data_IF_861229167217
#
_entry.id   IF_861229167217
#
_cell.length_a   1.000
_cell.length_b   1.000
_cell.length_c   1.000
_cell.angle_alpha   90.00
_cell.angle_beta   90.00
_cell.angle_gamma   90.00
#
_symmetry.space_group_name_H-M   'P 1'
#
loop_
_entity.id
_entity.type
_entity.pdbx_description
1 polymer ?
#
# COMPACT_ATOMS: atom_id res chain seq x y z
N UNK A 1 5.07 22.68 -3.98
CA UNK A 1 6.47 22.61 -2.97
C UNK A 1 7.08 21.25 -3.94
N UNK A 2 8.44 21.80 -4.68
CA UNK A 2 8.83 20.83 -5.84
C UNK A 2 9.94 20.18 -4.10
N UNK A 3 10.18 18.86 -4.43
CA UNK A 3 11.25 18.46 -4.03
C UNK A 3 12.78 18.55 -4.21
N UNK A 4 13.41 19.29 -3.11
CA UNK A 4 14.90 19.14 -3.51
C UNK A 4 15.84 18.47 -3.93
N UNK A 5 15.79 18.34 -5.21
CA UNK A 5 16.66 16.97 -6.46
C UNK A 5 17.83 17.24 -6.22
N UNK A 6 18.71 18.38 -5.52
CA UNK A 6 19.82 18.36 -5.32
C UNK A 6 21.05 17.66 -4.55
N UNK A 7 20.15 16.88 -3.91
CA UNK A 7 20.89 15.81 -3.31
C UNK A 7 20.58 14.26 -3.90
N UNK A 8 20.36 14.25 -5.31
CA UNK A 8 19.76 12.95 -5.80
C UNK A 8 21.15 11.71 -6.57
N UNK A 9 22.24 11.90 -6.03
CA UNK A 9 23.52 11.74 -6.16
C UNK A 9 23.94 11.15 -4.92
N UNK A 10 23.32 11.85 -3.68
CA UNK A 10 24.20 11.32 -2.39
C UNK A 10 23.75 9.85 -1.97
N UNK A 11 24.89 9.11 -1.99
CA UNK A 11 24.48 7.76 -1.54
C UNK A 11 23.92 7.33 -0.49
N UNK A 12 24.55 8.74 0.59
CA UNK A 12 24.11 8.22 1.92
C UNK A 12 22.67 8.90 2.40
N UNK A 13 21.73 9.38 1.40
CA UNK A 13 20.08 9.59 1.21
C UNK A 13 19.71 8.07 1.00
N UNK A 14 19.86 7.17 0.15
CA UNK A 14 19.85 5.98 0.33
C UNK A 14 20.24 4.39 0.83
N UNK A 15 21.09 4.78 2.02
CA UNK A 15 21.03 4.01 3.11
C UNK A 15 20.33 3.39 3.68
N UNK A 16 19.25 4.09 3.74
CA UNK A 16 18.11 3.48 4.41
C UNK A 16 17.26 2.71 3.63
N UNK A 17 17.60 2.45 2.20
CA UNK A 17 17.07 1.52 1.09
C UNK A 17 17.84 0.03 1.14
N UNK A 18 19.05 -0.06 1.75
CA UNK A 18 19.80 -1.07 1.61
C UNK A 18 19.37 -1.87 2.83
N UNK A 19 19.05 -1.56 3.85
CA UNK A 19 17.97 -2.27 4.85
C UNK A 19 16.52 -2.29 4.77
N UNK A 20 16.44 -2.12 3.90
CA UNK A 20 14.46 -2.09 3.63
C UNK A 20 14.45 -4.01 3.07
N UNK A 21 13.36 -4.38 3.42
CA UNK A 21 13.61 -5.51 2.74
C UNK A 21 12.45 -5.43 0.99
N UNK A 22 12.99 -6.44 0.35
CA UNK A 22 12.13 -6.08 -0.68
C UNK A 22 10.34 -5.97 -0.99
N UNK A 23 10.13 -6.27 0.38
CA UNK A 23 8.42 -6.24 0.55
C UNK A 23 8.12 -4.65 1.44
N UNK A 24 9.30 -4.02 1.87
CA UNK A 24 9.44 -3.17 2.72
C UNK A 24 9.06 -1.53 1.22
N UNK A 25 10.76 -2.12 0.44
CA UNK A 25 10.13 -1.89 -0.97
C UNK A 25 8.93 -1.42 -1.58
N UNK A 26 8.33 -2.77 -1.72
CA UNK A 26 7.19 -3.01 -2.46
C UNK A 26 5.86 -2.13 -2.06
N UNK A 27 5.95 -1.89 -0.41
CA UNK A 27 4.86 -1.29 -0.13
C UNK A 27 4.99 0.30 -0.26
N UNK A 28 6.27 0.75 -0.28
CA UNK A 28 7.11 2.28 -0.50
C UNK A 28 6.35 2.50 -1.75
N UNK A 29 6.53 2.31 -3.23
CA UNK A 29 6.08 2.22 -4.12
C UNK A 29 4.44 2.05 -4.54
N UNK A 30 4.15 1.14 -3.79
CA UNK A 30 2.64 1.08 -4.18
C UNK A 30 1.43 2.05 -3.05
N UNK A 31 2.30 2.52 -2.05
CA UNK A 31 1.02 3.67 -1.34
C UNK A 31 1.46 4.65 -2.06
N UNK A 32 2.41 4.97 -3.18
CA UNK A 32 2.64 6.26 -3.44
C UNK A 32 2.16 6.38 -5.52
N UNK A 33 1.44 5.18 -5.24
CA UNK A 33 0.65 4.79 -6.68
C UNK A 33 -0.75 5.82 -6.54
N UNK A 34 -0.94 6.77 -7.59
CA UNK A 34 -2.10 7.68 -7.17
C UNK A 34 -3.78 6.60 -7.53
N UNK A 35 -3.63 5.45 -8.18
CA UNK A 35 -4.55 4.77 -8.74
C UNK A 35 -5.11 3.63 -7.08
N UNK A 36 -3.73 3.30 -6.67
CA UNK A 36 -4.05 2.36 -5.76
C UNK A 36 -4.80 3.53 -4.38
N UNK A 37 -4.24 4.69 -4.36
CA UNK A 37 -4.88 5.36 -3.31
C UNK A 37 -6.55 5.88 -3.82
N UNK A 38 -6.42 6.09 -4.66
CA UNK A 38 -7.67 6.41 -5.22
C UNK A 38 -8.99 4.58 -5.20
N UNK A 39 -7.66 3.97 -5.14
CA UNK A 39 -9.35 2.29 -5.08
C UNK A 39 -9.23 2.07 -3.36
N UNK A 40 -7.94 2.46 -2.42
CA UNK A 40 -8.07 2.37 -1.33
C UNK A 40 -9.00 3.11 -0.68
N UNK A 41 -8.99 4.85 -1.02
CA UNK A 41 -10.29 6.02 -0.22
C UNK A 41 -11.80 5.17 -1.00
N UNK A 42 -11.70 4.38 -1.67
CA UNK A 42 -13.06 4.37 -2.68
C UNK A 42 -13.50 2.85 -1.44
N UNK A 43 -12.36 1.84 -1.16
CA UNK A 43 -12.49 1.18 -0.28
C UNK A 43 -12.78 1.73 1.51
N UNK A 44 -12.21 2.63 1.80
CA UNK A 44 -13.10 3.43 3.12
C UNK A 44 -13.88 4.18 3.33
N UNK A 45 -14.39 4.67 2.30
CA UNK A 45 -15.91 5.60 1.63
C UNK A 45 -16.57 4.19 1.51
N UNK A 46 -16.57 3.61 0.93
CA UNK A 46 -17.88 2.26 0.39
C UNK A 46 -18.75 2.08 1.52
N UNK A 47 -20.30 2.82 1.80
CA UNK A 47 -20.89 2.29 2.12
C UNK A 47 -21.73 1.13 1.64
N UNK A 48 -20.93 -0.52 2.11
CA UNK A 48 -21.47 -1.34 1.72
C UNK A 48 -20.32 -2.60 1.70
N UNK A 49 -20.89 -3.45 2.05
CA UNK A 49 -20.11 -4.55 2.15
C UNK A 49 -18.32 -4.38 1.62
N UNK A 50 -17.65 -4.41 2.91
CA UNK A 50 -16.08 -4.74 2.61
C UNK A 50 -15.11 -5.53 2.01
N UNK A 51 -15.91 -7.10 1.96
CA UNK A 51 -15.45 -7.95 1.22
C UNK A 51 -15.32 -7.84 -0.48
N UNK A 52 -15.68 -7.44 -0.94
CA UNK A 52 -15.98 -7.36 -2.56
C UNK A 52 -14.85 -6.38 -2.51
N UNK A 53 -14.78 -5.19 -2.01
CA UNK A 53 -13.59 -4.25 -2.42
C UNK A 53 -12.18 -4.37 -1.88
N UNK A 54 -12.23 -5.33 -0.87
CA UNK A 54 -10.93 -6.14 -0.34
C UNK A 54 -10.59 -6.75 -1.28
N UNK A 55 -11.85 -7.78 -1.56
CA UNK A 55 -10.76 -8.96 -2.63
C UNK A 55 -10.02 -7.80 -3.92
N UNK A 56 -11.30 -6.73 -4.87
CA UNK A 56 -10.58 -6.02 -5.47
C UNK A 56 -9.45 -5.80 -5.50
N UNK A 57 -9.29 -5.17 -4.51
CA UNK A 57 -7.79 -4.49 -3.83
C UNK A 57 -6.70 -5.93 -3.81
N UNK A 58 -7.22 -7.14 -3.12
CA UNK A 58 -6.29 -8.22 -3.38
C UNK A 58 -5.56 -8.69 -4.46
N UNK A 59 -6.58 -8.85 -5.62
CA UNK A 59 -6.59 -9.22 -6.90
C UNK A 59 -5.47 -8.25 -7.60
N UNK A 60 -6.10 -6.91 -7.63
CA UNK A 60 -5.45 -6.18 -8.26
C UNK A 60 -3.94 -5.70 -8.07
N UNK A 61 -3.79 -5.56 -6.83
CA UNK A 61 -2.32 -4.68 -6.55
C UNK A 61 -1.65 -6.52 -5.92
N UNK A 62 -1.95 -7.80 -5.61
CA UNK A 62 -1.29 -8.80 -5.20
C UNK A 62 -1.41 -8.85 -3.80
N UNK A 63 -2.43 -7.81 -2.99
CA UNK A 63 -1.96 -7.51 -1.07
C UNK A 63 -3.00 -8.71 -0.71
N UNK A 64 -2.55 -9.03 0.46
CA UNK A 64 -2.98 -10.26 1.60
C UNK A 64 -2.91 -9.61 2.73
N UNK A 65 -4.24 -9.16 2.97
CA UNK A 65 -4.52 -8.28 4.14
C UNK A 65 -5.19 -10.14 5.11
N UNK A 66 -5.00 -9.93 6.14
CA UNK A 66 -5.44 -10.87 7.28
C UNK A 66 -6.97 -10.64 7.34
N UNK A 67 -7.31 -11.76 7.11
CA UNK A 67 -9.12 -11.94 6.80
C UNK A 67 -9.10 -11.99 8.47
N UNK A 68 -10.29 -10.86 8.86
CA UNK A 68 -10.94 -10.82 10.32
C UNK A 68 -11.64 -12.44 10.27
N UNK A 69 -11.19 -13.05 11.29
CA UNK A 69 -11.36 -14.07 12.12
C UNK A 69 -13.07 -14.21 11.59
N UNK A 70 -13.57 -14.72 10.82
CA UNK A 70 -15.24 -14.62 11.12
C UNK A 70 -15.61 -15.69 12.55
N UNK A 71 -15.98 -14.62 13.46
CA UNK A 71 -16.02 -15.25 14.37
C UNK A 71 -17.46 -15.59 14.84
N UNK A 72 -17.52 -17.66 14.22
CA UNK A 72 -18.62 -17.91 14.19
C UNK A 72 -19.31 -18.20 15.54
N UNK A 73 -20.29 -17.15 15.14
CA UNK A 73 -21.12 -16.56 16.34
C UNK A 73 -22.36 -18.29 16.12
N UNK A 74 -21.86 -19.38 16.87
CA UNK A 74 -23.12 -20.42 17.29
C UNK A 74 -23.93 -19.56 18.55
#
# INVERSE_FOLDING_TARGET
MTPDASTWRSSAKYDHLDALTASDLAWEWLRRNDAYDADFEASRTGQGDPEPLTEHIRQRWGLRFPSRSSSRTS
#
